data_IF_111916130578
#
_entry.id   IF_111916130578
#
_cell.length_a   1.000
_cell.length_b   1.000
_cell.length_c   1.000
_cell.angle_alpha   90.00
_cell.angle_beta   90.00
_cell.angle_gamma   90.00
#
_symmetry.space_group_name_H-M   'P 1'
#
loop_
_entity.id
_entity.type
_entity.pdbx_description
1 polymer ?
#
# COMPACT_ATOMS: atom_id res chain seq x y z
N UNK A 1 15.49 28.82 -22.45
CA UNK A 1 15.78 28.43 -21.32
C UNK A 1 15.00 27.17 -20.43
N UNK A 2 16.16 25.93 -21.22
CA UNK A 2 15.76 24.47 -20.68
C UNK A 2 16.00 24.24 -19.13
N UNK A 3 15.16 24.14 -18.32
CA UNK A 3 15.89 23.50 -17.12
C UNK A 3 16.47 22.22 -17.46
N UNK A 4 17.47 22.08 -17.02
CA UNK A 4 18.60 20.75 -17.67
C UNK A 4 17.45 19.96 -16.08
N UNK A 5 17.09 18.73 -15.85
CA UNK A 5 16.11 18.30 -15.27
C UNK A 5 17.53 17.14 -14.58
N UNK A 6 17.44 17.48 -13.40
CA UNK A 6 18.59 16.81 -12.95
C UNK A 6 18.73 15.02 -13.20
N UNK A 7 20.44 14.68 -13.14
CA UNK A 7 20.65 13.61 -13.52
C UNK A 7 20.19 12.62 -12.39
N UNK A 8 19.16 11.57 -12.72
CA UNK A 8 18.60 10.49 -12.07
C UNK A 8 19.82 9.59 -11.35
N UNK A 9 20.03 9.50 -10.15
CA UNK A 9 21.00 8.95 -9.59
C UNK A 9 21.09 7.27 -10.21
N UNK A 10 22.06 6.94 -10.93
CA UNK A 10 22.47 5.68 -11.38
C UNK A 10 22.44 4.83 -9.44
N UNK A 11 21.60 3.71 -9.55
CA UNK A 11 21.69 2.92 -9.16
C UNK A 11 22.04 2.77 -7.18
N UNK A 12 21.18 2.32 -6.84
CA UNK A 12 20.91 2.10 -5.32
C UNK A 12 19.57 1.27 -5.35
N UNK A 13 19.30 -0.22 -5.35
CA UNK A 13 17.48 -0.60 -5.21
C UNK A 13 17.12 -0.12 -3.65
N UNK A 14 16.54 1.27 -4.03
CA UNK A 14 16.17 1.72 -3.18
C UNK A 14 14.81 3.21 -4.11
N UNK A 15 14.10 3.33 -4.10
CA UNK A 15 12.98 4.62 -4.84
C UNK A 15 11.84 3.71 -5.32
N UNK A 16 11.28 2.58 -5.23
CA UNK A 16 9.67 2.69 -5.38
C UNK A 16 8.89 3.48 -4.17
N UNK A 17 8.02 4.41 -4.86
CA UNK A 17 6.84 4.66 -3.85
C UNK A 17 6.51 3.69 -2.64
N UNK A 18 6.40 3.73 -1.47
CA UNK A 18 5.51 2.64 -0.54
C UNK A 18 4.33 2.73 -0.94
N UNK A 19 3.41 1.77 -0.35
CA UNK A 19 2.01 1.53 -0.37
C UNK A 19 1.97 1.68 1.20
N UNK A 20 0.95 2.62 1.80
CA UNK A 20 0.35 2.22 2.99
C UNK A 20 -0.44 2.24 3.06
N UNK A 21 -0.95 1.03 3.53
CA UNK A 21 -2.42 -0.31 3.65
C UNK A 21 -2.97 -0.13 5.00
N UNK A 22 -4.00 0.50 5.05
CA UNK A 22 -4.26 -0.23 6.30
C UNK A 22 -5.80 -0.17 6.78
N UNK A 23 -6.83 -0.98 7.57
CA UNK A 23 -8.32 -0.86 7.69
C UNK A 23 -8.27 -0.14 8.71
N UNK A 24 -9.17 0.43 8.68
CA UNK A 24 -10.04 1.80 9.58
C UNK A 24 -11.43 1.32 9.80
N UNK A 25 -11.48 1.69 11.01
CA UNK A 25 -13.51 1.19 11.34
C UNK A 25 -13.61 3.39 11.54
N UNK A 26 -14.51 3.70 10.61
CA UNK A 26 -15.08 4.72 10.44
C UNK A 26 -16.41 5.05 11.77
N UNK A 27 -16.72 6.39 11.92
CA UNK A 27 -17.53 6.76 12.77
C UNK A 27 -19.12 6.08 12.49
N UNK A 28 -19.28 5.79 10.99
CA UNK A 28 -21.00 4.67 10.78
C UNK A 28 -20.15 3.63 10.88
N UNK A 29 -19.30 3.02 11.72
CA UNK A 29 -18.70 1.60 11.71
C UNK A 29 -18.76 0.76 10.82
N UNK A 30 -18.46 1.03 9.70
CA UNK A 30 -17.86 0.66 8.26
C UNK A 30 -16.25 0.45 8.62
N UNK A 31 -15.94 -0.64 7.68
CA UNK A 31 -14.40 -1.12 7.80
C UNK A 31 -13.90 -0.60 6.56
N UNK A 32 -12.72 -0.23 6.37
CA UNK A 32 -12.71 0.41 4.87
C UNK A 32 -11.10 0.45 4.99
N UNK A 33 -10.24 -0.41 3.86
CA UNK A 33 -9.31 -0.38 3.45
C UNK A 33 -8.67 1.15 2.49
N UNK A 34 -7.77 1.84 3.11
CA UNK A 34 -7.19 3.17 2.74
C UNK A 34 -5.88 2.59 1.99
N UNK A 35 -5.71 2.88 0.77
CA UNK A 35 -4.47 2.24 0.16
C UNK A 35 -3.83 3.81 -0.46
N UNK A 36 -2.58 4.66 0.23
CA UNK A 36 -2.01 5.23 -0.34
C UNK A 36 -0.25 5.06 -0.71
N UNK A 37 -0.51 6.22 -1.74
CA UNK A 37 0.83 5.88 -2.51
C UNK A 37 1.56 7.12 -1.92
N UNK A 38 2.77 6.13 -1.16
CA UNK A 38 3.68 7.66 -0.84
C UNK A 38 5.23 7.71 -1.27
N UNK A 39 5.95 8.95 -1.67
CA UNK A 39 7.10 9.22 -2.31
C UNK A 39 7.37 10.77 -2.10
N UNK A 40 8.77 10.70 -1.55
CA UNK A 40 9.34 11.49 -1.13
C UNK A 40 8.93 12.46 -0.29
N UNK A 41 7.61 11.87 0.58
CA UNK A 41 7.07 12.96 1.26
C UNK A 41 5.45 13.60 0.77
N UNK A 42 5.46 12.92 -0.60
CA UNK A 42 3.90 13.35 -1.24
C UNK A 42 3.27 12.15 -0.97
N UNK A 43 2.22 12.17 -0.26
CA UNK A 43 0.87 10.81 -0.42
C UNK A 43 -0.22 10.80 -1.43
N UNK A 44 -0.43 10.63 -2.00
CA UNK A 44 -1.91 9.90 -2.89
C UNK A 44 -2.77 9.16 -2.50
N UNK A 45 -3.72 9.13 -1.86
CA UNK A 45 -5.05 8.36 -2.09
C UNK A 45 -5.30 7.60 -3.54
N UNK A 46 -4.25 6.47 -3.36
CA UNK A 46 -4.73 5.75 -4.66
C UNK A 46 -6.34 4.51 -4.35
N UNK A 47 -6.67 4.15 -3.09
CA UNK A 47 -8.22 4.18 -3.13
C UNK A 47 -8.21 3.91 -1.65
N UNK A 48 -9.59 3.51 -1.69
CA UNK A 48 -10.63 4.02 -0.54
C UNK A 48 -11.78 2.37 -0.41
N UNK A 49 -11.58 1.55 0.03
CA UNK A 49 -12.43 0.31 -0.36
C UNK A 49 -13.30 -0.52 0.65
N UNK A 50 -14.25 -0.35 1.01
CA UNK A 50 -14.87 -1.13 1.67
C UNK A 50 -14.74 -2.21 2.09
N UNK A 51 -14.02 -3.25 3.36
CA UNK A 51 -13.71 -3.88 3.59
C UNK A 51 -14.96 -5.04 3.76
N UNK A 52 -16.50 -4.49 4.13
CA UNK A 52 -17.33 -5.47 4.13
C UNK A 52 -17.06 -6.30 5.28
N UNK A 53 -18.12 -7.44 5.71
CA UNK A 53 -18.41 -8.07 7.02
C UNK A 53 -17.49 -9.13 6.99
N UNK A 54 -16.59 -9.35 6.24
CA UNK A 54 -15.05 -10.42 6.70
C UNK A 54 -14.16 -9.32 6.51
N UNK A 55 -13.13 -9.44 7.91
CA UNK A 55 -12.16 -8.21 7.81
C UNK A 55 -11.33 -9.03 8.68
N UNK A 56 -11.12 -10.49 8.70
CA UNK A 56 -9.91 -11.28 9.51
C UNK A 56 -8.65 -10.96 8.46
N UNK A 57 -7.96 -11.68 9.23
CA UNK A 57 -6.76 -11.14 8.27
C UNK A 57 -6.35 -11.90 7.07
N UNK A 58 -6.56 -13.21 6.68
CA UNK A 58 -6.91 -13.48 5.60
C UNK A 58 -7.53 -12.64 4.48
N UNK A 59 -8.92 -12.18 4.69
CA UNK A 59 -9.22 -10.94 4.15
C UNK A 59 -9.02 -9.86 4.06
N UNK A 60 -7.96 -9.04 4.94
CA UNK A 60 -7.59 -7.84 4.59
C UNK A 60 -6.50 -8.75 3.27
N UNK A 61 -5.18 -9.50 3.75
CA UNK A 61 -4.38 -10.02 2.93
C UNK A 61 -4.60 -10.29 1.65
N UNK A 62 -5.98 -10.64 1.15
CA UNK A 62 -6.39 -10.40 0.06
C UNK A 62 -6.66 -9.73 -0.59
N UNK A 63 -7.18 -8.75 -0.23
CA UNK A 63 -7.77 -7.35 -0.24
C UNK A 63 -6.55 -6.38 -0.85
N UNK A 64 -5.51 -6.54 0.39
CA UNK A 64 -4.27 -6.03 0.09
C UNK A 64 -3.38 -5.82 -1.30
N UNK A 65 -3.43 -7.43 -1.32
CA UNK A 65 -2.70 -8.11 -2.65
C UNK A 65 -3.51 -7.63 -3.88
N UNK A 66 -4.80 -7.85 -3.82
CA UNK A 66 -5.30 -7.14 -5.52
C UNK A 66 -5.11 -6.00 -5.57
N UNK A 67 -4.75 -4.89 -4.27
CA UNK A 67 -5.00 -3.76 -4.48
C UNK A 67 -3.25 -3.65 -5.04
N UNK A 68 -2.00 -4.26 -4.39
CA UNK A 68 -0.70 -4.51 -4.86
C UNK A 68 -0.55 -5.29 -6.47
N UNK A 69 -1.60 -5.62 -6.84
CA UNK A 69 -1.48 -6.16 -8.24
C UNK A 69 -2.38 -5.57 -9.13
N UNK A 70 -3.03 -4.55 -8.49
CA UNK A 70 -3.84 -3.64 -9.44
C UNK A 70 -2.59 -2.24 -9.56
N UNK A 71 -1.92 -1.84 -8.88
CA UNK A 71 -1.39 -0.79 -8.66
C UNK A 71 0.18 -1.40 -10.09
N UNK A 72 0.58 -2.50 -9.41
CA UNK A 72 1.67 -2.85 -10.37
C UNK A 72 1.29 -3.31 -12.19
N UNK A 73 0.10 -3.82 -12.56
CA UNK A 73 -0.54 -3.62 -13.66
C UNK A 73 -0.97 -1.94 -13.56
N UNK A 74 -1.15 -0.86 -13.12
CA UNK A 74 -0.92 0.69 -13.36
C UNK A 74 0.26 0.82 -13.67
N UNK A 75 0.93 0.50 -13.18
CA UNK A 75 2.71 0.44 -13.95
C UNK A 75 3.59 0.96 -12.99
N UNK A 76 2.93 0.96 -11.48
CA UNK A 76 4.02 1.22 -10.18
C UNK A 76 4.71 0.28 -9.60
N UNK A 77 5.78 0.72 -9.17
CA UNK A 77 6.99 -0.59 -9.02
C UNK A 77 6.71 0.20 -6.99
N UNK A 78 6.17 -1.05 -6.55
CA UNK A 78 5.77 -0.98 -4.83
C UNK A 78 7.58 -1.21 -4.77
N UNK A 79 7.85 -0.39 -3.87
CA UNK A 79 8.90 -0.24 -3.10
C UNK A 79 8.88 -0.72 -2.04
N UNK A 80 8.29 -1.02 -1.14
CA UNK A 80 7.56 -1.74 0.47
C UNK A 80 6.17 -1.37 0.75
N UNK A 81 5.49 -2.36 1.84
CA UNK A 81 4.24 -1.51 2.15
C UNK A 81 4.02 -1.41 3.61
N UNK A 82 3.56 -0.48 4.06
CA UNK A 82 3.49 -0.14 5.06
C UNK A 82 1.98 -0.84 5.57
N UNK A 83 1.98 -0.82 7.31
CA UNK A 83 0.91 -0.83 8.00
C UNK A 83 1.47 -0.61 9.39
N UNK A 84 -0.32 -0.40 9.98
CA UNK A 84 0.46 -0.70 11.80
C UNK A 84 0.77 -2.30 11.81
N UNK A 85 1.12 -2.07 13.23
CA UNK A 85 1.06 -3.15 14.10
C UNK A 85 0.06 -3.98 14.49
N UNK A 86 -1.18 -3.49 14.23
CA UNK A 86 -2.42 -4.13 15.29
C UNK A 86 -3.19 -4.81 14.85
N UNK A 87 -3.75 -5.08 15.71
CA UNK A 87 -5.01 -6.37 14.96
C UNK A 87 -4.61 -7.39 14.01
N UNK A 88 -5.73 -7.30 12.64
CA UNK A 88 -6.12 -8.30 11.80
C UNK A 88 -4.47 -7.55 10.47
N UNK A 89 -4.25 -6.50 10.30
CA UNK A 89 -3.57 -5.90 9.85
C UNK A 89 -2.04 -6.09 10.33
N UNK A 90 -1.64 -6.34 11.06
CA UNK A 90 -0.32 -6.97 11.57
C UNK A 90 0.01 -8.51 10.86
N UNK A 91 -1.39 -8.87 11.25
CA UNK A 91 -0.95 -10.52 10.73
C UNK A 91 -1.37 -10.41 9.47
N UNK A 92 -2.26 -9.83 8.33
CA UNK A 92 -2.25 -9.38 7.28
C UNK A 92 -1.08 -9.58 6.24
N UNK A 93 0.00 -8.03 7.22
CA UNK A 93 1.30 -8.05 6.98
C UNK A 93 2.25 -9.23 6.65
N UNK A 94 2.12 -9.90 8.03
CA UNK A 94 2.75 -11.53 8.07
C UNK A 94 2.27 -12.49 6.91
N UNK A 95 0.88 -12.43 6.38
CA UNK A 95 0.89 -13.26 5.39
C UNK A 95 1.45 -12.97 4.00
N UNK A 96 1.15 -11.33 3.88
CA UNK A 96 1.73 -10.32 2.61
C UNK A 96 3.19 -10.47 2.30
N UNK A 97 4.33 -10.88 3.58
CA UNK A 97 5.79 -10.85 3.68
C UNK A 97 5.80 -12.06 2.68
N UNK A 98 5.60 -12.99 2.78
CA UNK A 98 5.57 -14.76 2.53
C UNK A 98 5.38 -14.46 1.20
N UNK A 99 5.21 -13.26 0.43
CA UNK A 99 5.10 -13.48 -0.78
C UNK A 99 5.17 -12.17 -1.67
N UNK A 100 5.46 -11.45 -0.90
CA UNK A 100 5.66 -10.12 -1.75
C UNK A 100 7.50 -9.65 -0.97
N UNK A 101 7.64 -9.41 0.38
CA UNK A 101 8.73 -9.27 0.68
C UNK A 101 9.61 -10.29 2.01
#
# INVERSE_FOLDING_TARGET
MIADIFPLPTRKKLGGPFLDADVWQNISRAHLLGCQLVLFGCGMTYALLPTGPRHDAIAIAEQMECMMEKMQNDGWIIGGVVTDNAGQCARARRILSLRFF
#
